data_IF_074443097427
#
_entry.id   IF_074443097427
#
_cell.length_a   1.000
_cell.length_b   1.000
_cell.length_c   1.000
_cell.angle_alpha   90.00
_cell.angle_beta   90.00
_cell.angle_gamma   90.00
#
_symmetry.space_group_name_H-M   'P 1'
#
loop_
_entity.id
_entity.type
_entity.pdbx_description
1 polymer ?
#
# COMPACT_ATOMS: atom_id res chain seq x y z
N UNK A 1 23.62 50.47 -48.98
CA UNK A 1 23.49 49.06 -47.44
C UNK A 1 22.62 48.71 -46.32
N UNK A 2 22.31 50.25 -45.62
CA UNK A 2 21.56 49.89 -44.80
C UNK A 2 20.18 49.67 -45.00
N UNK A 3 19.35 49.55 -46.40
CA UNK A 3 18.36 49.09 -46.81
C UNK A 3 18.29 47.97 -46.93
N UNK A 4 19.05 46.98 -46.96
CA UNK A 4 19.14 45.42 -47.16
C UNK A 4 19.59 44.93 -45.91
N UNK A 5 19.76 45.99 -44.82
CA UNK A 5 19.92 45.29 -43.40
C UNK A 5 18.73 45.45 -43.40
N UNK A 6 17.84 46.40 -43.07
CA UNK A 6 16.02 47.12 -42.38
C UNK A 6 15.46 45.59 -43.18
N UNK A 7 15.29 44.94 -44.12
CA UNK A 7 14.94 44.00 -44.98
C UNK A 7 14.97 42.68 -43.93
N UNK A 8 16.38 42.31 -44.28
CA UNK A 8 16.80 40.89 -43.53
C UNK A 8 16.36 40.91 -41.88
N UNK A 9 16.27 42.10 -40.86
CA UNK A 9 16.47 41.46 -39.95
C UNK A 9 15.10 41.37 -39.37
N UNK A 10 13.72 41.52 -39.83
CA UNK A 10 12.48 41.10 -39.86
C UNK A 10 12.58 39.48 -39.67
N UNK A 11 13.13 38.99 -41.28
CA UNK A 11 13.17 37.76 -41.23
C UNK A 11 13.98 36.94 -40.62
N UNK A 12 15.11 37.42 -39.96
CA UNK A 12 15.66 36.71 -39.18
C UNK A 12 15.75 36.24 -37.74
N UNK A 13 14.27 37.59 -37.39
CA UNK A 13 13.71 37.60 -36.16
C UNK A 13 12.64 36.50 -36.56
N UNK A 14 12.11 36.15 -37.54
CA UNK A 14 10.70 35.71 -37.61
C UNK A 14 11.22 33.77 -37.75
N UNK A 15 12.57 33.92 -38.22
CA UNK A 15 12.63 32.50 -37.96
C UNK A 15 13.47 32.03 -36.73
N UNK A 16 14.45 32.59 -36.13
CA UNK A 16 14.64 32.58 -34.55
C UNK A 16 13.54 32.51 -33.80
N UNK A 17 11.97 33.41 -33.77
CA UNK A 17 10.95 32.64 -33.32
C UNK A 17 10.59 31.22 -33.20
N UNK A 18 10.42 31.56 -35.06
CA UNK A 18 9.61 30.05 -35.38
C UNK A 18 10.44 28.48 -35.14
N UNK A 19 12.10 29.11 -34.89
CA UNK A 19 12.90 27.63 -34.23
C UNK A 19 12.65 27.66 -32.90
N UNK A 20 12.75 28.65 -32.17
CA UNK A 20 12.37 29.35 -30.46
C UNK A 20 10.96 28.35 -29.95
N UNK A 21 9.84 28.30 -30.97
CA UNK A 21 8.33 28.16 -30.66
C UNK A 21 8.46 26.37 -30.84
N UNK A 22 9.62 26.06 -31.82
CA UNK A 22 9.66 24.58 -32.34
C UNK A 22 9.63 23.76 -31.35
N UNK A 23 10.84 24.40 -30.83
CA UNK A 23 11.81 23.78 -29.70
C UNK A 23 11.51 23.47 -28.28
N UNK A 24 10.49 24.78 -28.13
CA UNK A 24 9.62 25.31 -26.80
C UNK A 24 8.17 24.13 -27.00
N UNK A 25 7.51 23.76 -28.04
CA UNK A 25 6.47 22.97 -28.47
C UNK A 25 7.37 21.57 -27.69
N UNK A 26 8.17 21.02 -28.61
CA UNK A 26 8.97 19.83 -28.34
C UNK A 26 8.98 19.45 -26.70
N UNK A 27 9.39 20.31 -25.97
CA UNK A 27 10.24 20.02 -24.86
C UNK A 27 8.65 20.60 -23.78
N UNK A 28 8.03 21.36 -24.56
CA UNK A 28 6.55 20.97 -23.63
C UNK A 28 6.00 19.50 -23.92
N UNK A 29 5.61 18.94 -25.48
CA UNK A 29 5.42 17.74 -25.10
C UNK A 29 5.83 16.85 -24.45
N UNK A 30 7.03 16.86 -24.73
CA UNK A 30 7.79 15.94 -23.40
C UNK A 30 7.79 15.79 -21.91
N UNK A 31 7.38 16.87 -21.57
CA UNK A 31 7.20 17.07 -20.17
C UNK A 31 5.38 16.66 -20.00
N UNK A 32 4.44 17.10 -20.46
CA UNK A 32 3.16 16.26 -20.86
C UNK A 32 3.21 15.12 -21.07
N UNK A 33 4.07 14.41 -21.97
CA UNK A 33 3.82 12.64 -21.99
C UNK A 33 4.51 12.16 -20.64
N UNK A 34 5.63 12.82 -20.00
CA UNK A 34 6.33 12.47 -18.62
C UNK A 34 5.06 12.99 -17.42
N UNK A 35 4.34 13.82 -17.50
CA UNK A 35 3.20 14.10 -16.38
C UNK A 35 1.73 13.19 -16.41
N UNK A 36 1.49 12.77 -17.69
CA UNK A 36 0.34 11.63 -18.03
C UNK A 36 0.63 10.70 -17.44
N UNK A 37 2.23 10.23 -18.23
CA UNK A 37 2.72 8.71 -17.36
C UNK A 37 2.62 8.57 -15.67
N UNK A 38 3.12 9.32 -14.69
CA UNK A 38 3.21 9.93 -13.42
C UNK A 38 1.68 9.85 -13.08
N UNK A 39 0.98 10.43 -13.71
CA UNK A 39 -0.46 10.37 -13.32
C UNK A 39 -1.15 9.16 -13.34
N UNK A 40 -0.99 8.57 -14.76
CA UNK A 40 -2.02 7.15 -14.90
C UNK A 40 -0.83 6.17 -13.84
N UNK A 41 0.30 6.13 -13.31
CA UNK A 41 0.89 5.35 -12.50
C UNK A 41 0.20 5.83 -10.72
N UNK A 42 -0.47 7.01 -10.82
CA UNK A 42 -0.52 7.54 -9.60
C UNK A 42 -1.98 6.57 -9.08
N UNK A 43 -2.81 6.92 -10.49
CA UNK A 43 -4.05 6.18 -10.34
C UNK A 43 -4.09 4.56 -10.39
N UNK A 44 -3.26 3.40 -11.22
CA UNK A 44 -3.17 2.31 -10.90
C UNK A 44 -2.95 2.39 -8.97
N UNK A 45 -1.68 2.87 -8.92
CA UNK A 45 -1.50 2.49 -7.47
C UNK A 45 -2.48 2.75 -6.53
N UNK A 46 -3.42 3.68 -6.60
CA UNK A 46 -4.42 4.07 -6.05
C UNK A 46 -5.77 3.66 -6.18
N UNK A 47 -6.25 2.69 -7.19
CA UNK A 47 -7.22 1.34 -7.34
C UNK A 47 -6.82 0.74 -7.07
N UNK A 48 -5.65 -0.17 -6.85
CA UNK A 48 -5.13 -1.19 -6.46
C UNK A 48 -5.45 -1.24 -5.13
N UNK A 49 -4.90 0.13 -4.16
CA UNK A 49 -4.73 0.37 -2.80
C UNK A 49 -5.85 0.62 -2.40
N UNK A 50 -7.39 0.96 -3.43
CA UNK A 50 -8.60 0.49 -2.62
C UNK A 50 -9.32 -0.74 -2.60
N UNK A 51 -8.65 -1.70 -3.22
CA UNK A 51 -8.71 -3.22 -2.29
C UNK A 51 -7.93 -3.16 -1.10
N UNK A 52 -6.91 -2.53 -1.28
CA UNK A 52 -6.51 -3.52 0.29
C UNK A 52 -7.55 -2.32 1.37
N UNK A 53 -7.90 -1.08 1.16
CA UNK A 53 -8.80 -0.43 2.35
C UNK A 53 -10.32 -1.11 2.26
N UNK A 54 -10.70 -1.43 1.22
CA UNK A 54 -11.45 -2.49 1.39
C UNK A 54 -11.73 -3.33 1.86
N UNK A 55 -10.59 -4.37 1.79
CA UNK A 55 -10.63 -5.41 2.78
C UNK A 55 -10.14 -5.13 3.87
N UNK A 56 -9.93 -4.24 4.08
CA UNK A 56 -9.65 -4.13 5.42
C UNK A 56 -10.48 -3.37 6.69
N UNK A 57 -11.45 -2.40 5.44
CA UNK A 57 -13.49 -2.10 6.47
C UNK A 57 -13.72 -3.61 6.55
N UNK A 58 -14.01 -4.65 5.54
CA UNK A 58 -14.33 -5.96 5.76
C UNK A 58 -14.30 -6.44 7.09
N UNK A 59 -12.97 -6.14 6.81
CA UNK A 59 -11.99 -7.06 8.32
C UNK A 59 -12.53 -6.61 9.53
N UNK A 60 -12.73 -5.09 9.53
CA UNK A 60 -12.87 -4.31 11.01
C UNK A 60 -14.32 -4.54 11.34
N UNK A 61 -15.22 -4.85 10.32
CA UNK A 61 -16.94 -4.90 10.38
C UNK A 61 -17.04 -6.52 11.22
N UNK A 62 -16.69 -7.46 10.56
CA UNK A 62 -15.96 -9.01 10.79
C UNK A 62 -15.63 -8.88 12.52
N UNK A 63 -14.38 -7.76 12.55
CA UNK A 63 -14.20 -8.10 14.23
C UNK A 63 -14.94 -7.38 15.30
N UNK A 64 -15.69 -6.27 14.79
CA UNK A 64 -16.95 -5.62 15.51
C UNK A 64 -17.63 -6.65 15.78
N UNK A 65 -17.96 -7.13 14.95
CA UNK A 65 -18.75 -8.58 15.29
C UNK A 65 -18.81 -9.54 16.00
N UNK A 66 -17.68 -10.04 15.66
CA UNK A 66 -17.06 -11.02 16.92
C UNK A 66 -16.73 -10.29 18.08
N UNK A 67 -16.33 -9.00 18.55
CA UNK A 67 -16.48 -8.75 19.98
C UNK A 67 -17.88 -8.57 20.20
N UNK A 68 -18.87 -8.33 19.35
CA UNK A 68 -20.41 -7.96 19.92
C UNK A 68 -20.67 -9.97 20.57
N UNK A 69 -20.55 -10.93 19.90
CA UNK A 69 -20.85 -11.95 19.92
C UNK A 69 -20.07 -12.35 20.54
N UNK A 70 -18.51 -12.05 21.23
CA UNK A 70 -18.13 -12.23 22.62
C UNK A 70 -18.53 -11.44 23.92
N UNK A 71 -19.27 -10.32 23.93
CA UNK A 71 -19.61 -9.77 24.72
C UNK A 71 -20.70 -10.12 25.41
N UNK A 72 -21.61 -11.13 24.48
CA UNK A 72 -23.24 -11.24 24.44
C UNK A 72 -23.17 -12.76 25.27
N UNK A 73 -23.81 -12.94 26.60
CA UNK A 73 -23.42 -14.32 27.23
C UNK A 73 -24.58 -14.84 26.80
N UNK A 74 -25.81 -14.40 26.18
CA UNK A 74 -26.77 -14.86 25.83
C UNK A 74 -26.83 -15.77 24.47
N UNK A 75 -25.64 -15.66 23.43
CA UNK A 75 -25.22 -15.91 22.52
C UNK A 75 -24.94 -17.44 22.50
N UNK A 76 -25.38 -18.58 21.66
CA UNK A 76 -25.01 -19.54 21.50
C UNK A 76 -23.31 -20.01 21.35
N UNK A 77 -22.58 -20.44 21.49
CA UNK A 77 -21.05 -20.72 21.38
C UNK A 77 -21.09 -21.24 19.72
N UNK A 78 -21.53 -21.42 19.12
CA UNK A 78 -21.44 -21.59 17.71
C UNK A 78 -21.68 -20.59 16.90
N UNK A 79 -22.69 -19.33 17.68
CA UNK A 79 -22.78 -18.34 16.89
C UNK A 79 -21.39 -17.46 17.00
N UNK A 80 -20.85 -17.35 18.29
CA UNK A 80 -19.56 -17.23 18.83
C UNK A 80 -18.62 -17.72 17.38
N UNK A 81 -18.22 -18.96 17.73
CA UNK A 81 -18.01 -19.73 16.61
C UNK A 81 -17.68 -19.09 15.39
N UNK A 82 -19.06 -19.02 14.74
CA UNK A 82 -19.15 -18.32 13.19
C UNK A 82 -19.02 -17.08 12.96
N UNK A 83 -18.77 -16.35 14.55
CA UNK A 83 -18.03 -14.81 13.71
C UNK A 83 -16.68 -14.69 13.61
N UNK A 84 -15.97 -15.76 14.76
CA UNK A 84 -14.57 -15.61 15.47
C UNK A 84 -13.51 -16.19 13.57
N UNK A 85 -14.71 -17.33 12.78
CA UNK A 85 -13.90 -18.05 11.67
C UNK A 85 -14.65 -16.75 10.43
N UNK A 86 -15.43 -15.99 10.69
CA UNK A 86 -15.60 -14.83 9.71
C UNK A 86 -14.71 -14.02 10.21
N UNK A 87 -14.35 -13.31 10.98
CA UNK A 87 -13.36 -12.21 11.27
C UNK A 87 -11.80 -13.04 11.18
N UNK A 88 -11.58 -14.09 11.43
CA UNK A 88 -9.87 -15.00 10.79
C UNK A 88 -9.97 -14.70 9.65
N UNK A 89 -11.07 -15.07 8.82
CA UNK A 89 -10.85 -15.48 7.36
C UNK A 89 -10.58 -14.35 6.96
N UNK A 90 -11.39 -12.94 6.98
CA UNK A 90 -11.30 -11.58 6.61
C UNK A 90 -9.89 -10.99 6.68
N UNK A 91 -9.78 -11.30 8.36
CA UNK A 91 -7.83 -10.95 8.48
C UNK A 91 -7.26 -11.28 7.57
N UNK A 92 -6.88 -12.83 7.24
CA UNK A 92 -6.11 -13.38 6.04
C UNK A 92 -6.30 -12.82 4.76
N UNK A 93 -7.59 -12.62 4.52
CA UNK A 93 -7.91 -11.63 3.06
C UNK A 93 -7.87 -10.70 2.74
N UNK A 94 -7.34 -9.91 4.11
CA UNK A 94 -6.85 -8.71 4.12
C UNK A 94 -5.15 -8.27 3.90
N UNK A 95 -4.64 -9.24 4.84
CA UNK A 95 -3.31 -9.40 4.76
C UNK A 95 -2.39 -9.84 3.60
N UNK A 96 -3.48 -10.66 3.03
CA UNK A 96 -3.23 -11.29 1.70
C UNK A 96 -3.29 -9.87 0.41
N UNK A 97 -4.32 -8.87 0.37
CA UNK A 97 -4.33 -7.57 -0.65
C UNK A 97 -3.11 -6.80 0.16
N UNK A 98 -2.82 -6.76 1.39
CA UNK A 98 -1.80 -6.15 1.32
C UNK A 98 -0.59 -6.21 1.06
N UNK A 99 -0.19 -7.99 0.95
CA UNK A 99 1.19 -8.29 0.74
C UNK A 99 1.09 -8.68 -1.42
N UNK A 100 -0.01 -8.41 -2.18
CA UNK A 100 -0.20 -8.70 -3.52
C UNK A 100 0.00 -7.01 -3.96
N UNK A 101 -0.56 -5.82 -2.82
CA UNK A 101 -0.10 -4.58 -3.61
C UNK A 101 1.42 -4.50 -3.51
N UNK A 102 1.80 -5.44 -2.42
CA UNK A 102 3.49 -5.09 -1.87
C UNK A 102 4.50 -5.59 -3.66
N UNK A 103 3.82 -7.10 -4.11
CA UNK A 103 4.24 -7.46 -5.09
C UNK A 103 4.77 -6.67 -5.82
N UNK A 104 3.14 -6.49 -6.42
CA UNK A 104 3.11 -5.44 -7.58
C UNK A 104 3.92 -3.96 -7.55
N UNK A 105 4.44 -3.37 -6.81
CA UNK A 105 5.30 -2.52 -6.34
C UNK A 105 6.59 -2.92 -6.19
N UNK A 106 6.81 -4.15 -5.31
CA UNK A 106 8.17 -4.68 -5.67
C UNK A 106 9.05 -5.08 -7.10
N UNK A 107 8.21 -5.87 -7.72
CA UNK A 107 7.98 -6.01 -9.04
C UNK A 107 8.21 -5.09 -10.04
N UNK A 108 7.52 -3.30 -9.93
CA UNK A 108 8.33 -2.46 -10.53
C UNK A 108 6.84 -2.09 -11.61
N UNK A 109 5.63 -3.26 -11.55
CA UNK A 109 4.56 -2.92 -11.76
C UNK A 109 3.92 -1.38 -11.75
N UNK A 110 4.01 -0.95 -10.53
CA UNK A 110 4.26 0.29 -9.74
C UNK A 110 4.94 0.68 -9.72
N UNK A 111 4.83 2.28 -10.38
CA UNK A 111 5.73 3.42 -10.28
C UNK A 111 5.75 4.70 -9.91
N UNK A 112 4.51 4.69 -9.13
CA UNK A 112 4.18 5.87 -8.41
C UNK A 112 4.98 6.30 -7.33
N UNK A 113 6.37 6.55 -7.27
CA UNK A 113 7.02 6.29 -5.78
C UNK A 113 6.21 7.35 -4.48
N UNK A 114 6.91 9.01 -5.11
CA UNK A 114 6.06 9.65 -4.20
C UNK A 114 4.85 9.59 -3.86
N UNK A 115 3.81 8.93 -4.21
CA UNK A 115 2.54 8.55 -3.84
C UNK A 115 3.01 7.48 -3.31
N UNK A 116 3.65 6.21 -2.99
CA UNK A 116 3.68 5.34 -2.46
C UNK A 116 3.99 5.52 -1.17
N UNK A 117 5.39 6.31 -1.29
CA UNK A 117 5.84 7.08 -0.21
C UNK A 117 5.32 7.75 1.12
N UNK A 118 4.27 8.78 0.11
CA UNK A 118 3.96 10.12 0.80
C UNK A 118 2.48 9.30 1.48
N UNK A 119 1.82 8.49 1.17
CA UNK A 119 0.26 8.34 0.94
C UNK A 119 -0.08 6.76 1.79
N UNK A 120 1.00 5.98 0.81
CA UNK A 120 0.57 4.57 1.01
C UNK A 120 1.02 3.67 2.11
N UNK A 121 2.90 4.17 1.94
CA UNK A 121 3.56 3.21 3.14
C UNK A 121 3.56 3.58 4.15
N UNK A 122 2.96 4.59 4.86
CA UNK A 122 2.40 5.26 5.82
C UNK A 122 1.10 4.05 6.99
N UNK A 123 0.45 4.08 5.81
CA UNK A 123 -0.45 3.24 6.01
C UNK A 123 -0.04 1.87 6.11
N UNK A 124 0.27 1.10 5.24
CA UNK A 124 0.72 -0.10 5.18
C UNK A 124 2.34 0.00 6.57
N UNK A 125 2.57 0.84 6.97
CA UNK A 125 3.51 0.44 8.44
C UNK A 125 3.08 0.39 9.31
N UNK A 126 1.27 1.16 9.50
CA UNK A 126 0.48 1.41 10.76
C UNK A 126 0.13 -0.21 10.53
N UNK A 127 -0.43 -1.05 9.49
CA UNK A 127 -0.98 -2.52 9.37
C UNK A 127 0.01 -2.84 10.18
N UNK A 128 0.98 -3.26 9.59
CA UNK A 128 2.74 -3.97 10.08
C UNK A 128 2.29 -4.04 11.40
N UNK A 129 2.38 -2.94 11.97
CA UNK A 129 2.22 -2.81 13.87
C UNK A 129 1.37 -3.24 14.41
N UNK A 130 -0.03 -3.49 14.03
CA UNK A 130 -0.69 -4.30 14.86
C UNK A 130 -0.99 -5.64 14.24
N UNK A 131 -0.75 -6.20 13.11
CA UNK A 131 -0.48 -7.29 12.33
C UNK A 131 -0.55 -8.66 13.58
N UNK A 132 0.60 -8.50 14.32
CA UNK A 132 1.10 -9.53 14.99
C UNK A 132 0.10 -9.90 16.54
N UNK A 133 -0.39 -8.80 17.38
CA UNK A 133 -0.97 -8.18 18.17
C UNK A 133 -2.56 -8.54 17.79
N UNK A 134 -2.89 -8.39 16.28
CA UNK A 134 -4.51 -8.86 16.08
C UNK A 134 -4.51 -10.36 16.08
N UNK A 135 -3.69 -11.06 15.64
CA UNK A 135 -3.62 -12.36 15.33
C UNK A 135 -3.59 -12.66 16.62
N UNK A 136 -2.27 -12.58 17.52
CA UNK A 136 -2.33 -12.89 19.28
C UNK A 136 -3.86 -12.84 19.86
N UNK A 137 -4.57 -11.73 19.67
CA UNK A 137 -6.06 -11.41 19.99
C UNK A 137 -7.11 -12.43 19.31
N UNK A 138 -7.03 -13.11 18.04
CA UNK A 138 -7.68 -13.85 17.80
C UNK A 138 -7.95 -15.24 18.07
N UNK A 139 -6.28 -15.32 18.60
CA UNK A 139 -5.93 -16.77 18.84
C UNK A 139 -6.87 -16.98 20.39
N UNK A 140 -6.25 -15.29 21.26
CA UNK A 140 -6.55 -15.59 22.59
C UNK A 140 -8.37 -15.66 22.85
N UNK A 141 -8.78 -15.37 21.72
CA UNK A 141 -10.52 -15.85 21.69
C UNK A 141 -10.24 -17.33 21.28
N UNK A 142 -9.68 -17.83 20.40
CA UNK A 142 -9.44 -19.44 20.18
C UNK A 142 -9.59 -20.00 21.11
N UNK A 143 -8.83 -19.75 22.40
CA UNK A 143 -8.18 -20.56 23.45
C UNK A 143 -9.56 -20.32 24.52
N UNK A 144 -9.95 -18.84 24.63
CA UNK A 144 -11.15 -18.57 25.65
C UNK A 144 -12.29 -19.58 25.01
N UNK A 145 -12.52 -19.97 24.00
CA UNK A 145 -13.80 -20.83 23.74
C UNK A 145 -13.88 -22.16 23.25
N UNK A 146 -12.50 -22.57 23.14
CA UNK A 146 -12.29 -23.95 23.14
C UNK A 146 -12.11 -24.21 21.75
N UNK A 147 -11.66 -23.32 20.54
CA UNK A 147 -11.78 -23.66 19.02
C UNK A 147 -10.31 -24.33 19.24
N UNK A 148 -10.37 -24.73 17.92
CA UNK A 148 -9.36 -24.89 16.93
C UNK A 148 -8.07 -24.37 16.92
N UNK A 149 -7.20 -24.33 17.26
CA UNK A 149 -5.58 -23.30 17.40
C UNK A 149 -5.77 -22.74 15.86
N UNK A 150 -5.44 -21.65 15.44
CA UNK A 150 -5.32 -21.03 14.34
C UNK A 150 -3.66 -21.22 13.91
N UNK A 151 -3.40 -21.85 12.97
CA UNK A 151 -2.38 -21.91 11.88
C UNK A 151 -2.10 -20.39 12.02
N UNK A 152 -0.62 -20.63 12.68
CA UNK A 152 0.30 -19.33 12.42
C UNK A 152 0.44 -18.91 10.99
N UNK A 153 -0.06 -17.98 10.29
CA UNK A 153 0.45 -17.57 8.97
C UNK A 153 2.22 -17.88 8.86
N UNK A 154 2.56 -18.59 8.05
CA UNK A 154 3.82 -18.51 7.39
C UNK A 154 4.69 -17.18 7.31
N UNK A 155 5.70 -16.94 8.49
CA UNK A 155 6.46 -15.50 7.59
C UNK A 155 6.68 -14.77 6.19
N UNK A 156 6.60 -16.22 5.57
CA UNK A 156 7.87 -16.12 4.26
C UNK A 156 6.25 -16.01 3.30
N UNK A 157 5.32 -16.20 3.71
CA UNK A 157 4.53 -15.61 2.70
C UNK A 157 3.88 -13.94 2.81
N UNK A 158 4.47 -13.61 3.77
CA UNK A 158 4.42 -12.13 3.87
C UNK A 158 5.99 -11.60 3.74
N UNK A 159 6.87 -12.30 2.36
CA UNK A 159 8.34 -11.86 2.04
C UNK A 159 8.35 -10.17 1.64
N UNK A 160 7.27 -10.15 0.71
CA UNK A 160 7.34 -9.19 0.46
C UNK A 160 6.34 -7.95 0.54
N UNK A 161 5.70 -7.98 1.22
CA UNK A 161 5.18 -6.93 2.67
C UNK A 161 6.62 -6.41 3.33
N UNK A 162 7.49 -7.66 3.99
CA UNK A 162 8.96 -7.27 4.56
C UNK A 162 9.42 -6.49 3.67
N UNK A 163 9.99 -6.49 2.79
CA UNK A 163 10.59 -6.12 1.28
C UNK A 163 10.41 -4.54 1.51
N UNK A 164 9.08 -4.47 0.98
CA UNK A 164 8.17 -3.25 1.25
C UNK A 164 8.35 -2.17 2.37
N UNK A 165 8.38 -2.69 3.42
CA UNK A 165 7.86 -1.89 4.72
C UNK A 165 10.16 -1.82 5.06
N UNK A 166 10.64 -2.48 4.51
CA UNK A 166 11.88 -2.08 4.91
C UNK A 166 12.74 -0.58 4.01
N UNK A 167 12.34 -0.86 2.25
CA UNK A 167 12.49 -0.38 1.44
C UNK A 167 12.01 1.20 1.79
N UNK A 168 10.71 1.19 2.36
CA UNK A 168 9.88 2.70 2.75
C UNK A 168 10.51 3.21 4.36
N UNK A 169 10.84 2.44 4.88
CA UNK A 169 10.98 2.67 6.33
C UNK A 169 12.21 3.04 7.28
N UNK A 170 12.95 3.47 5.81
CA UNK A 170 14.73 3.51 6.42
C UNK A 170 15.60 2.44 6.76
N UNK A 171 14.93 1.26 5.90
CA UNK A 171 15.69 0.06 5.57
C UNK A 171 15.69 -1.24 6.91
N UNK A 172 16.84 -2.18 6.65
CA UNK A 172 16.64 -2.80 7.72
C UNK A 172 17.19 -2.69 9.03
N UNK A 173 18.13 -1.84 9.36
CA UNK A 173 18.50 -1.38 10.61
C UNK A 173 17.57 0.19 10.68
N UNK A 174 16.88 0.46 10.51
CA UNK A 174 15.45 1.23 11.26
C UNK A 174 14.89 0.55 12.29
N UNK A 175 14.62 1.80 13.10
CA UNK A 175 14.05 1.35 14.54
C UNK A 175 12.78 0.70 14.34
N UNK A 176 11.52 1.07 13.41
CA UNK A 176 10.70 0.69 13.04
C UNK A 176 10.87 -0.72 12.58
N UNK A 177 11.80 -1.91 11.94
CA UNK A 177 11.63 -2.94 11.45
C UNK A 177 12.17 -3.52 12.66
N UNK A 178 12.90 -2.75 13.47
CA UNK A 178 13.71 -3.71 14.67
C UNK A 178 12.29 -4.20 15.56
N UNK A 179 10.98 -2.95 15.84
CA UNK A 179 10.21 -2.91 16.69
C UNK A 179 9.28 -4.14 15.82
N UNK A 180 9.19 -4.46 14.68
CA UNK A 180 8.25 -5.38 13.76
C UNK A 180 9.07 -6.45 14.35
N UNK A 181 10.23 -6.82 14.31
CA UNK A 181 11.04 -8.38 14.65
C UNK A 181 10.77 -8.24 15.84
N UNK A 182 10.86 -7.06 17.05
CA UNK A 182 10.70 -7.54 18.06
C UNK A 182 9.10 -8.36 18.34
N UNK A 183 7.99 -7.50 18.02
CA UNK A 183 6.75 -8.02 17.73
C UNK A 183 6.32 -9.39 17.30
N UNK A 184 7.41 -9.61 16.33
CA UNK A 184 7.43 -10.97 16.29
C UNK A 184 7.84 -12.23 16.79
N UNK A 185 8.61 -11.73 17.39
CA UNK A 185 9.64 -13.32 18.78
C UNK A 185 8.67 -12.83 19.80
N UNK A 186 7.64 -11.62 20.25
CA UNK A 186 6.94 -11.10 21.34
C UNK A 186 5.63 -12.60 21.01
N UNK A 187 5.11 -12.96 20.08
CA UNK A 187 3.72 -13.39 19.13
C UNK A 187 4.06 -15.33 18.68
N UNK A 188 5.59 -15.32 18.46
CA UNK A 188 6.38 -16.88 18.70
C UNK A 188 6.13 -16.91 17.23
N UNK A 189 5.95 -15.69 16.07
CA UNK A 189 6.47 -16.21 14.84
C UNK A 189 7.71 -16.36 13.86
N UNK A 190 8.87 -15.86 15.10
CA UNK A 190 9.72 -15.98 14.81
C UNK A 190 10.55 -16.94 15.92
#
# INVERSE_FOLDING_TARGET
MLENIIKICPILISLVSLVYTILLNRKTRKIREKVEKVQLDVIKASELYVHVKNSKKVYEDARAELIVACSNEELGIEIVQEKFLKAYNRYTDFFNEVNDFCIMVNIGAIKAENYIKNTISVNLSKYATIQYDTFASLQGIAHKYGFEELRKPDYKAFEDYDKFLIAYNGGENSAFWTDIKTKRRQNGFE
#
